data_IF_555649342813
#
_entry.id   IF_555649342813
#
_cell.length_a   1.000
_cell.length_b   1.000
_cell.length_c   1.000
_cell.angle_alpha   90.00
_cell.angle_beta   90.00
_cell.angle_gamma   90.00
#
_symmetry.space_group_name_H-M   'P 1'
#
loop_
_entity.id
_entity.type
_entity.pdbx_description
1 polymer ?
#
# COMPACT_ATOMS: atom_id res chain seq x y z
N UNK A 1 22.60 25.16 9.09
CA UNK A 1 22.41 24.97 7.14
C UNK A 1 22.75 23.65 6.45
N UNK A 2 22.31 22.84 7.13
CA UNK A 2 22.40 21.48 6.14
C UNK A 2 22.23 21.38 4.78
N UNK A 3 23.33 21.50 3.69
CA UNK A 3 22.49 21.74 2.49
C UNK A 3 22.51 19.77 2.27
N UNK A 4 21.35 19.55 1.94
CA UNK A 4 20.85 18.29 1.43
C UNK A 4 21.48 18.46 0.21
N UNK A 5 22.59 17.12 -0.32
CA UNK A 5 23.12 17.04 -1.38
C UNK A 5 22.36 15.68 -2.15
N UNK A 6 21.41 16.24 -2.81
CA UNK A 6 20.58 16.08 -3.78
C UNK A 6 21.74 14.67 -5.15
N UNK A 7 21.76 13.70 -4.64
CA UNK A 7 22.28 13.07 -5.11
C UNK A 7 21.86 13.43 -7.27
N UNK A 8 22.22 13.94 -7.79
CA UNK A 8 21.83 13.83 -9.18
C UNK A 8 21.40 12.68 -10.15
N UNK A 9 22.03 11.56 -9.56
CA UNK A 9 22.10 10.60 -10.76
C UNK A 9 21.49 9.47 -10.56
N UNK A 10 20.27 9.68 -9.50
CA UNK A 10 18.99 8.33 -9.86
C UNK A 10 18.40 8.86 -9.66
N UNK A 11 17.95 9.89 -10.62
CA UNK A 11 16.38 10.35 -11.33
C UNK A 11 15.84 9.34 -11.69
N UNK A 12 15.11 8.62 -11.53
CA UNK A 12 14.44 7.02 -12.25
C UNK A 12 13.74 7.90 -13.39
N UNK A 13 14.33 7.53 -15.20
CA UNK A 13 13.87 8.45 -16.00
C UNK A 13 11.98 7.79 -15.94
N UNK A 14 11.22 8.88 -15.50
CA UNK A 14 9.45 8.68 -15.66
C UNK A 14 9.17 8.38 -17.03
N UNK A 15 10.18 7.88 -18.01
CA UNK A 15 9.50 7.36 -19.10
C UNK A 15 10.13 5.41 -19.64
N UNK A 16 11.03 5.84 -18.54
CA UNK A 16 11.09 3.91 -18.31
C UNK A 16 10.52 3.62 -17.37
N UNK A 17 9.56 3.81 -16.44
CA UNK A 17 8.62 3.74 -15.56
C UNK A 17 7.48 3.87 -16.46
N UNK A 18 7.20 4.27 -17.10
CA UNK A 18 6.48 4.51 -17.71
C UNK A 18 5.75 3.41 -18.94
N UNK A 19 6.91 2.70 -19.26
CA UNK A 19 6.70 1.61 -20.40
C UNK A 19 6.25 -0.13 -19.45
N UNK A 20 6.78 0.08 -18.06
CA UNK A 20 6.75 -0.67 -17.11
C UNK A 20 5.34 -0.70 -16.47
N UNK A 21 4.31 0.50 -16.25
CA UNK A 21 3.45 1.03 -15.72
C UNK A 21 2.30 0.83 -16.70
N UNK A 22 1.90 -0.16 -17.03
CA UNK A 22 0.69 -0.33 -17.76
C UNK A 22 -0.24 -0.61 -17.18
N UNK A 23 -0.68 0.80 -16.09
CA UNK A 23 -1.95 0.74 -14.93
C UNK A 23 -3.25 -0.19 -16.06
N UNK A 24 -3.00 -1.61 -15.59
CA UNK A 24 -4.14 -2.33 -16.44
C UNK A 24 -5.34 -1.98 -15.11
N UNK A 25 -6.00 -0.85 -15.38
CA UNK A 25 -7.32 -0.92 -14.74
C UNK A 25 -8.61 -2.27 -15.00
N UNK A 26 -8.60 -2.72 -13.84
CA UNK A 26 -9.79 -3.51 -13.76
C UNK A 26 -11.61 -3.82 -14.79
N UNK A 27 -11.49 -4.65 -15.49
CA UNK A 27 -13.11 -3.97 -15.63
C UNK A 27 -14.09 -4.20 -14.92
N UNK A 28 -14.75 -2.92 -14.83
CA UNK A 28 -16.06 -2.68 -13.81
C UNK A 28 -16.97 -3.29 -14.28
N UNK A 29 -18.14 -3.66 -13.41
CA UNK A 29 -17.96 -3.80 -12.03
C UNK A 29 -17.47 -5.04 -11.58
N UNK A 30 -16.78 -5.01 -10.38
CA UNK A 30 -16.10 -6.31 -10.18
C UNK A 30 -16.78 -7.38 -8.87
N UNK A 31 -16.63 -8.27 -9.11
CA UNK A 31 -17.21 -9.12 -8.02
C UNK A 31 -16.67 -10.58 -7.93
N UNK A 32 -16.68 -11.13 -7.09
CA UNK A 32 -15.99 -12.80 -6.31
C UNK A 32 -15.75 -12.91 -7.49
N UNK A 33 -16.78 -13.05 -8.15
CA UNK A 33 -16.61 -14.29 -9.22
C UNK A 33 -15.78 -14.33 -10.69
N UNK A 34 -15.35 -12.93 -10.73
CA UNK A 34 -14.32 -12.50 -11.59
C UNK A 34 -12.42 -12.90 -11.10
N UNK A 35 -12.56 -13.05 -10.34
CA UNK A 35 -11.55 -14.07 -10.21
C UNK A 35 -10.94 -15.67 -9.29
N UNK A 36 -10.13 -16.13 -9.85
CA UNK A 36 -9.75 -17.17 -9.05
C UNK A 36 -8.94 -16.65 -8.04
N UNK A 37 -9.42 -17.77 -6.43
CA UNK A 37 -8.84 -17.00 -5.24
C UNK A 37 -7.67 -18.74 -4.92
N UNK A 38 -6.58 -17.94 -5.14
CA UNK A 38 -4.98 -18.67 -4.92
C UNK A 38 -5.07 -18.63 -2.84
N UNK A 39 -3.32 -18.72 -3.00
CA UNK A 39 -3.08 -18.60 -1.46
C UNK A 39 -3.64 -17.74 -0.67
N UNK A 40 -3.56 -17.73 0.99
CA UNK A 40 -3.75 -16.61 1.93
C UNK A 40 -2.33 -16.03 2.08
N UNK A 41 -2.19 -14.28 1.68
CA UNK A 41 -1.11 -14.01 2.07
C UNK A 41 -0.50 -13.85 3.40
N UNK A 42 -1.87 -13.05 4.10
CA UNK A 42 -1.93 -12.58 5.14
C UNK A 42 -2.94 -12.89 6.03
N UNK A 43 -3.38 -12.67 7.38
CA UNK A 43 -4.21 -12.88 8.17
C UNK A 43 -4.20 -11.54 8.89
N UNK A 44 -5.14 -10.81 9.28
CA UNK A 44 -5.25 -9.88 10.23
C UNK A 44 -6.83 -9.85 11.21
N UNK A 45 -7.10 -9.01 12.13
CA UNK A 45 -8.13 -8.95 12.59
C UNK A 45 -9.75 -9.04 12.17
N UNK A 46 -9.80 -7.95 11.19
CA UNK A 46 -10.59 -7.70 10.17
C UNK A 46 -11.07 -8.78 9.31
N UNK A 47 -10.25 -10.04 8.52
CA UNK A 47 -9.78 -11.01 7.43
C UNK A 47 -8.53 -11.24 7.18
N UNK A 48 -8.58 -11.20 5.88
CA UNK A 48 -7.35 -12.10 5.07
C UNK A 48 -7.29 -11.45 3.81
N UNK A 49 -5.82 -11.46 3.57
CA UNK A 49 -5.36 -11.00 2.37
C UNK A 49 -4.82 -12.27 1.47
N UNK A 50 -5.54 -12.53 -0.15
CA UNK A 50 -5.32 -13.71 -0.73
C UNK A 50 -4.76 -13.36 -2.36
N UNK A 51 -4.03 -13.50 -2.38
CA UNK A 51 -3.39 -13.98 -3.98
C UNK A 51 -4.42 -14.01 -5.28
N UNK A 52 -5.10 -13.50 -6.10
CA UNK A 52 -6.19 -13.67 -6.73
C UNK A 52 -5.81 -13.23 -8.46
N UNK A 53 -6.10 -14.51 -9.46
CA UNK A 53 -5.95 -14.20 -10.82
C UNK A 53 -7.25 -13.35 -11.49
N UNK A 54 -7.24 -12.53 -11.81
CA UNK A 54 -8.13 -11.90 -12.48
C UNK A 54 -8.28 -12.60 -14.26
N UNK A 55 -9.89 -13.43 -13.90
CA UNK A 55 -10.22 -14.26 -14.91
C UNK A 55 -9.75 -13.96 -16.21
N UNK A 56 -10.63 -12.71 -16.47
CA UNK A 56 -10.52 -12.44 -17.87
C UNK A 56 -9.02 -11.69 -18.54
N UNK A 57 -8.34 -11.60 -17.87
CA UNK A 57 -6.93 -10.57 -17.59
C UNK A 57 -5.80 -11.30 -17.82
N UNK A 58 -6.16 -12.24 -16.80
CA UNK A 58 -4.73 -13.12 -16.10
C UNK A 58 -4.32 -12.77 -15.04
N UNK A 59 -3.82 -11.20 -14.69
CA UNK A 59 -3.24 -10.46 -13.79
C UNK A 59 -3.46 -11.05 -12.28
N UNK A 60 -2.49 -10.98 -11.81
CA UNK A 60 -2.31 -11.57 -10.79
C UNK A 60 -2.97 -9.90 -9.89
N UNK A 61 -3.17 -10.26 -8.02
CA UNK A 61 -3.61 -9.05 -7.19
C UNK A 61 -3.74 -9.54 -6.35
N UNK A 62 -3.53 -8.90 -5.35
CA UNK A 62 -3.82 -9.38 -3.64
C UNK A 62 -5.42 -8.34 -3.17
N UNK A 63 -6.31 -9.17 -2.90
CA UNK A 63 -7.88 -9.17 -2.58
C UNK A 63 -7.73 -9.51 -1.25
N UNK A 64 -7.76 -8.03 -0.50
CA UNK A 64 -8.21 -7.94 1.28
C UNK A 64 -9.31 -7.85 0.84
N UNK A 65 -10.22 -8.99 1.80
CA UNK A 65 -11.15 -9.29 2.59
C UNK A 65 -11.57 -8.99 4.19
N UNK A 66 -12.31 -8.17 4.25
CA UNK A 66 -12.71 -7.64 5.21
C UNK A 66 -13.85 -8.01 5.66
N UNK A 67 -14.63 -8.75 6.88
CA UNK A 67 -15.69 -9.23 7.18
C UNK A 67 -16.22 -8.03 7.63
N UNK A 68 -17.94 -7.67 7.70
CA UNK A 68 -18.37 -6.73 7.82
C UNK A 68 -18.48 -7.07 9.29
N UNK A 69 -18.95 -7.86 9.65
CA UNK A 69 -19.71 -8.61 11.02
C UNK A 69 -18.54 -7.77 11.72
N UNK A 70 -17.03 -7.97 11.62
CA UNK A 70 -15.78 -7.79 12.64
C UNK A 70 -15.56 -6.45 12.63
N UNK A 71 -15.38 -5.55 11.30
CA UNK A 71 -15.51 -4.41 11.41
C UNK A 71 -16.08 -3.44 12.12
N UNK A 72 -17.57 -3.72 12.14
CA UNK A 72 -18.33 -2.93 12.61
C UNK A 72 -18.12 -3.38 14.27
N UNK A 73 -17.61 -4.64 14.74
CA UNK A 73 -17.73 -5.20 16.59
C UNK A 73 -16.64 -4.32 16.65
N UNK A 74 -15.63 -4.26 16.17
CA UNK A 74 -14.37 -3.11 16.59
C UNK A 74 -14.72 -2.08 15.60
N UNK A 75 -15.29 -1.40 15.64
CA UNK A 75 -15.55 -0.33 15.46
C UNK A 75 -14.78 0.50 14.42
N UNK A 76 -14.05 -0.04 13.16
CA UNK A 76 -13.27 -0.01 12.19
C UNK A 76 -13.99 0.79 10.70
N UNK A 77 -14.93 0.82 10.88
CA UNK A 77 -16.05 1.50 9.53
C UNK A 77 -15.34 2.79 9.13
N UNK A 78 -14.89 3.98 9.95
CA UNK A 78 -14.68 5.28 9.53
C UNK A 78 -13.15 4.75 8.74
N UNK A 79 -12.31 4.25 9.25
CA UNK A 79 -11.03 3.49 9.26
C UNK A 79 -11.20 2.78 7.66
N UNK A 80 -12.09 2.00 7.44
CA UNK A 80 -11.88 1.22 6.50
C UNK A 80 -12.18 2.35 5.41
N UNK A 81 -13.35 3.35 5.53
CA UNK A 81 -13.90 4.13 4.50
C UNK A 81 -12.46 4.87 4.04
N UNK A 82 -12.18 5.38 5.27
CA UNK A 82 -10.60 6.49 4.76
C UNK A 82 -9.95 5.69 4.24
N UNK A 83 -9.30 4.88 4.55
CA UNK A 83 -8.04 3.95 3.80
C UNK A 83 -9.07 3.63 2.00
N UNK A 84 -10.08 3.41 2.03
CA UNK A 84 -10.65 3.28 0.52
C UNK A 84 -10.43 4.66 -0.40
N UNK A 85 -11.03 5.53 0.52
CA UNK A 85 -10.87 6.71 0.11
C UNK A 85 -9.77 7.58 -0.34
N UNK A 86 -8.61 7.41 0.72
CA UNK A 86 -7.30 7.99 0.23
C UNK A 86 -6.11 6.97 -0.65
N UNK A 87 -6.63 5.89 -0.47
CA UNK A 87 -5.52 5.27 -1.78
C UNK A 87 -6.30 5.27 -3.22
N UNK A 88 -7.49 5.28 -3.01
CA UNK A 88 -8.46 5.33 -4.42
C UNK A 88 -7.66 7.26 -5.14
N UNK A 89 -7.25 8.13 -4.51
CA UNK A 89 -6.66 9.01 -4.72
C UNK A 89 -4.95 9.05 -4.80
N UNK A 90 -3.93 7.89 -4.54
CA UNK A 90 -2.71 8.00 -4.39
C UNK A 90 -2.55 7.51 -5.87
N UNK A 91 -1.69 8.22 -6.60
CA UNK A 91 -0.64 7.27 -7.69
C UNK A 91 0.33 7.61 -7.63
N UNK A 92 1.64 6.95 -6.85
CA UNK A 92 3.07 7.32 -6.56
C UNK A 92 3.51 5.49 -6.88
N UNK A 93 5.04 5.26 -7.47
CA UNK A 93 5.16 4.15 -7.46
C UNK A 93 5.54 3.41 -6.20
N UNK A 94 5.92 3.99 -4.95
CA UNK A 94 6.62 3.65 -3.76
C UNK A 94 4.80 3.27 -3.17
N UNK A 95 3.75 3.37 -3.54
CA UNK A 95 2.87 3.17 -2.92
C UNK A 95 1.68 2.47 -3.40
N UNK A 96 1.03 1.34 -2.87
CA UNK A 96 0.40 -0.14 -3.04
C UNK A 96 -0.54 0.81 -3.68
N UNK A 97 -1.04 0.32 -5.03
CA UNK A 97 -2.19 0.81 -5.71
C UNK A 97 -3.25 -0.19 -5.74
N UNK A 98 -4.15 0.69 -5.26
CA UNK A 98 -6.20 0.05 -5.01
C UNK A 98 -6.46 0.08 -6.61
N UNK A 99 -6.85 -1.26 -7.87
CA UNK A 99 -7.14 -1.53 -8.53
C UNK A 99 -9.01 -1.23 -8.19
N UNK A 100 -9.42 -1.38 -7.48
CA UNK A 100 -10.95 -1.22 -7.18
C UNK A 100 -11.16 -2.08 -6.00
N UNK A 101 -12.73 -1.63 -5.69
CA UNK A 101 -13.38 -2.13 -4.43
C UNK A 101 -14.98 -2.80 -4.84
N UNK A 102 -14.95 -3.77 -4.08
CA UNK A 102 -16.74 -4.02 -4.18
C UNK A 102 -16.61 -5.09 -2.84
N UNK A 103 -18.25 -5.51 -2.68
CA UNK A 103 -18.66 -5.92 -1.40
C UNK A 103 -19.51 -7.03 -2.23
N UNK A 104 -19.89 -8.02 -0.97
CA UNK A 104 -21.00 -8.47 -1.12
C UNK A 104 -21.94 -8.94 0.54
N UNK A 105 -22.79 -9.38 0.88
CA UNK A 105 -23.52 -9.60 2.65
C UNK A 105 -22.96 -9.13 3.29
N UNK A 106 -21.42 -10.16 3.35
CA UNK A 106 -20.57 -10.70 4.45
C UNK A 106 -19.33 -9.81 4.63
N UNK A 107 -19.14 -9.51 3.19
CA UNK A 107 -17.54 -9.27 3.26
C UNK A 107 -17.45 -7.88 2.15
N UNK A 108 -16.68 -6.89 2.60
CA UNK A 108 -15.58 -5.77 1.68
C UNK A 108 -14.57 -6.46 1.22
N UNK A 109 -14.54 -5.68 -0.08
CA UNK A 109 -13.15 -6.10 -0.67
C UNK A 109 -12.59 -5.28 -1.41
N UNK A 110 -11.19 -5.39 -1.22
CA UNK A 110 -9.97 -4.25 -1.73
C UNK A 110 -9.20 -5.34 -2.52
N UNK A 111 -9.27 -4.75 -4.18
CA UNK A 111 -8.15 -5.40 -5.21
C UNK A 111 -7.02 -4.38 -5.21
N UNK A 112 -5.70 -4.83 -4.61
CA UNK A 112 -4.48 -4.64 -4.57
C UNK A 112 -3.44 -4.47 -5.53
N UNK A 113 -2.94 -4.14 -5.79
CA UNK A 113 -1.20 -4.70 -6.49
C UNK A 113 -0.98 -5.79 -5.65
N UNK A 114 -0.46 -6.92 -6.22
CA UNK A 114 0.13 -7.66 -5.50
C UNK A 114 1.74 -7.47 -5.57
N UNK A 115 2.51 -7.45 -4.65
CA UNK A 115 3.75 -7.14 -4.59
C UNK A 115 4.75 -8.48 -4.00
N UNK A 116 5.37 -8.64 -5.13
CA UNK A 116 6.21 -10.09 -5.51
C UNK A 116 7.54 -10.33 -3.98
N UNK A 117 8.14 -9.27 -4.04
CA UNK A 117 9.34 -9.10 -2.92
C UNK A 117 8.68 -9.48 -1.49
N UNK A 118 7.96 -9.59 -0.94
CA UNK A 118 7.26 -9.96 0.42
C UNK A 118 7.24 -8.80 1.56
N UNK A 119 7.51 -9.19 2.72
CA UNK A 119 7.47 -7.72 3.62
C UNK A 119 8.66 -7.57 4.31
N UNK A 120 9.02 -5.85 3.52
CA UNK A 120 10.20 -5.37 4.32
C UNK A 120 11.01 -6.28 5.56
N UNK A 121 10.17 -5.91 7.01
CA UNK A 121 10.35 -6.32 7.74
C UNK A 121 10.71 -7.83 7.66
N UNK A 122 10.46 -9.00 7.16
CA UNK A 122 11.39 -10.60 7.00
C UNK A 122 13.01 -10.06 6.97
N UNK A 123 12.93 -9.17 5.40
CA UNK A 123 14.42 -8.68 4.95
C UNK A 123 15.11 -7.64 5.95
N UNK A 124 14.51 -7.30 6.44
CA UNK A 124 15.76 -6.21 7.83
C UNK A 124 15.77 -7.45 9.09
N UNK A 125 14.75 -8.35 9.37
CA UNK A 125 15.00 -9.46 10.33
C UNK A 125 15.86 -10.41 9.89
N UNK A 126 16.27 -11.00 8.97
CA UNK A 126 16.71 -11.76 8.23
C UNK A 126 18.74 -10.83 8.13
N UNK A 127 18.66 -9.64 7.88
CA UNK A 127 20.22 -8.56 7.77
C UNK A 127 20.28 -8.44 9.20
N UNK A 128 19.23 -8.09 9.77
CA UNK A 128 19.98 -7.74 11.30
C UNK A 128 19.84 -6.24 11.50
N UNK A 129 20.34 -5.77 10.62
CA UNK A 129 20.35 -4.16 10.11
C UNK A 129 20.84 -3.99 8.68
N UNK A 130 20.29 -2.59 7.91
CA UNK A 130 21.00 -2.75 7.20
C UNK A 130 22.27 -1.34 6.81
N UNK A 131 22.92 -1.77 6.04
CA UNK A 131 24.30 -0.78 5.81
C UNK A 131 23.47 0.73 5.28
N UNK A 132 24.56 1.75 5.33
CA UNK A 132 23.97 3.26 5.43
C UNK A 132 23.73 3.00 3.96
N UNK A 133 24.16 2.41 2.97
CA UNK A 133 23.71 2.99 1.16
C UNK A 133 22.12 2.36 1.32
N UNK A 134 21.80 0.85 1.67
CA UNK A 134 20.30 0.18 1.77
C UNK A 134 20.17 1.32 3.08
N UNK A 135 20.25 1.54 4.25
CA UNK A 135 19.48 2.17 4.79
C UNK A 135 18.89 3.91 3.71
N UNK A 136 20.03 4.57 3.14
CA UNK A 136 19.84 5.56 2.49
C UNK A 136 18.86 5.33 1.50
N UNK A 137 18.77 4.23 1.18
CA UNK A 137 18.09 3.81 -0.33
C UNK A 137 16.97 3.59 0.14
N UNK A 138 16.35 2.91 1.04
CA UNK A 138 14.84 2.51 1.67
C UNK A 138 14.35 4.22 2.14
N UNK A 139 15.00 4.93 2.72
CA UNK A 139 14.53 6.10 3.60
C UNK A 139 14.37 7.05 2.60
N UNK A 140 15.26 7.46 1.38
CA UNK A 140 14.87 7.95 0.29
C UNK A 140 13.47 8.23 0.00
N UNK A 141 13.43 6.82 -0.81
CA UNK A 141 11.52 6.26 -1.41
C UNK A 141 10.88 6.30 0.11
N UNK A 142 10.65 6.44 0.93
CA UNK A 142 10.04 7.01 2.20
C UNK A 142 9.47 8.56 2.36
N UNK A 143 11.02 9.20 2.02
CA UNK A 143 10.93 10.92 1.79
C UNK A 143 10.00 11.22 0.69
N UNK A 144 10.18 10.30 -0.46
CA UNK A 144 9.53 10.78 -1.77
C UNK A 144 8.06 10.19 -1.66
N UNK A 145 7.60 9.19 -0.86
CA UNK A 145 5.81 9.18 -0.41
C UNK A 145 5.34 10.24 0.57
N UNK A 146 6.47 10.62 1.28
CA UNK A 146 5.31 11.55 2.40
C UNK A 146 5.47 13.11 1.96
N UNK A 147 6.62 13.50 1.09
CA UNK A 147 6.62 14.80 -0.17
C UNK A 147 5.39 14.36 -0.14
N UNK A 148 5.27 13.51 -1.61
CA UNK A 148 3.85 13.37 -2.09
C UNK A 148 2.31 13.31 -1.45
N UNK A 149 2.71 12.46 -0.18
CA UNK A 149 1.41 12.79 0.35
C UNK A 149 1.15 14.19 0.96
N UNK A 150 2.04 14.97 1.69
CA UNK A 150 1.91 16.16 2.32
C UNK A 150 1.54 17.27 1.27
N UNK A 151 1.91 17.50 0.18
CA UNK A 151 1.81 18.43 -1.25
C UNK A 151 0.20 18.04 -1.38
N UNK A 152 -0.15 16.92 -0.87
CA UNK A 152 -1.65 16.66 -0.93
C UNK A 152 -2.57 16.56 0.32
N UNK A 153 -1.94 17.11 0.92
CA UNK A 153 -2.95 17.20 2.68
C UNK A 153 -3.03 16.25 3.33
N UNK A 154 -2.36 15.27 2.81
CA UNK A 154 -2.62 13.71 3.65
C UNK A 154 -1.12 13.56 4.38
N UNK A 155 -1.30 12.91 5.64
CA UNK A 155 -0.92 12.51 6.39
C UNK A 155 -0.85 10.91 6.80
N UNK A 156 -0.06 9.98 6.42
CA UNK A 156 0.05 8.86 6.57
C UNK A 156 -0.10 7.98 8.32
N UNK A 157 0.59 8.38 9.04
CA UNK A 157 0.57 8.11 10.76
C UNK A 157 0.85 6.72 11.04
N UNK A 158 1.28 5.90 9.99
CA UNK A 158 1.11 4.51 10.91
C UNK A 158 2.95 3.74 10.08
N UNK A 159 4.00 4.50 10.33
CA UNK A 159 5.56 4.05 9.68
C UNK A 159 5.92 3.25 10.34
N UNK A 160 6.13 2.13 9.78
CA UNK A 160 6.63 0.67 10.36
C UNK A 160 6.86 -0.07 9.49
N UNK A 161 8.10 -1.35 9.78
CA UNK A 161 8.60 -1.91 8.69
C UNK A 161 7.77 -2.97 8.15
N UNK A 162 6.13 -3.21 9.23
CA UNK A 162 5.60 -3.99 8.80
C UNK A 162 4.79 -3.56 7.73
N UNK A 163 4.15 -2.06 7.41
CA UNK A 163 4.06 -1.72 6.54
C UNK A 163 4.52 -1.20 5.36
N UNK A 164 5.60 -1.85 4.96
CA UNK A 164 6.49 -1.65 4.03
C UNK A 164 6.67 -3.20 3.57
N UNK A 165 6.58 -3.10 2.36
CA UNK A 165 6.47 -4.44 0.84
C UNK A 165 7.71 -3.65 0.09
N UNK A 166 7.97 -4.69 -0.61
CA UNK A 166 9.41 -5.45 -1.29
C UNK A 166 8.64 -5.41 -2.94
N UNK A 167 8.81 -4.30 -3.94
CA UNK A 167 8.61 -4.82 -5.83
C UNK A 167 10.01 -6.30 -5.87
N UNK A 168 9.09 -6.35 -7.09
CA UNK A 168 10.33 -7.39 -7.57
C UNK A 168 11.30 -6.91 -7.94
N UNK A 169 12.06 -5.58 -7.62
CA UNK A 169 13.46 -4.60 -8.24
C UNK A 169 13.81 -4.36 -6.65
N UNK A 170 13.05 -4.43 -5.29
CA UNK A 170 13.92 -4.39 -4.30
C UNK A 170 13.39 -3.12 -4.24
N UNK A 171 12.31 -2.38 -4.72
CA UNK A 171 12.10 -0.81 -4.35
C UNK A 171 10.75 -1.37 -3.41
N UNK A 172 10.83 0.39 -2.31
CA UNK A 172 9.32 0.07 -1.34
C UNK A 172 8.24 -0.02 -2.17
N UNK A 173 7.18 -0.57 -1.56
CA UNK A 173 5.92 -0.03 -1.55
C UNK A 173 4.99 -0.09 -0.08
N UNK A 174 4.54 1.30 0.15
CA UNK A 174 3.55 1.62 1.43
C UNK A 174 2.44 1.28 1.14
N UNK A 175 1.99 -0.12 2.33
CA UNK A 175 0.94 -0.23 2.46
C UNK A 175 0.02 0.01 3.44
N UNK A 176 -0.80 0.06 4.23
CA UNK A 176 -1.97 -0.22 4.92
C UNK A 176 -2.30 1.25 5.60
N UNK A 177 -3.50 2.20 4.87
CA UNK A 177 -4.09 3.90 4.77
C UNK A 177 -5.13 3.70 5.73
N UNK A 178 -5.59 2.85 6.92
CA UNK A 178 -6.26 2.88 7.73
C UNK A 178 -6.05 3.54 8.96
N UNK A 179 -5.01 4.15 8.67
CA UNK A 179 -4.35 5.93 9.92
C UNK A 179 -4.52 6.67 9.45
N UNK A 180 -4.42 6.31 7.48
CA UNK A 180 -3.73 8.08 7.27
C UNK A 180 -5.21 8.83 6.84
N UNK A 181 -4.97 10.02 6.88
CA UNK A 181 -5.82 11.50 7.21
C UNK A 181 -5.62 12.42 6.49
N UNK A 182 -7.17 12.99 5.70
CA UNK A 182 -6.78 14.58 5.04
C UNK A 182 -6.54 15.43 6.30
N UNK A 183 -5.83 16.47 6.03
CA UNK A 183 -5.46 17.28 7.10
C UNK A 183 -5.56 18.77 6.87
N UNK A 184 -6.01 19.63 6.11
CA UNK A 184 -5.68 21.04 5.86
C UNK A 184 -4.97 22.07 6.58
N UNK A 185 -5.03 22.00 7.95
CA UNK A 185 -3.98 22.51 8.92
C UNK A 185 -3.60 21.60 10.27
N UNK A 186 -3.90 21.29 10.84
CA UNK A 186 -3.47 20.96 12.04
C UNK A 186 -4.40 19.52 12.12
N UNK A 187 -3.49 18.30 13.28
CA UNK A 187 -4.23 17.17 13.60
C UNK A 187 -3.61 16.94 15.10
N UNK A 188 -4.67 16.33 15.91
CA UNK A 188 -4.41 16.07 17.35
C UNK A 188 -4.40 14.85 17.90
N UNK A 189 -5.05 13.73 16.96
CA UNK A 189 -5.31 12.47 17.12
C UNK A 189 -4.33 11.94 17.33
N UNK A 190 -3.87 11.07 18.75
CA UNK A 190 -3.20 9.92 19.17
C UNK A 190 -3.08 9.18 18.25
N UNK A 191 -1.91 9.12 17.63
CA UNK A 191 -1.50 7.47 16.89
C UNK A 191 0.24 7.43 16.95
N UNK A 192 0.50 6.12 16.71
CA UNK A 192 1.96 6.09 16.85
C UNK A 192 1.78 4.22 17.94
N UNK A 193 2.86 3.78 17.98
CA UNK A 193 3.19 2.94 19.58
C UNK A 193 3.75 3.42 20.00
N UNK A 194 3.84 3.00 21.06
CA UNK A 194 4.54 3.79 22.47
C UNK A 194 6.21 2.62 22.47
#
# INVERSE_FOLDING_TARGET
MIKIFFCREQVIDKREMSSALVVRTLPTPLCLNNFEIGVTLGTGSFGRVRIVTHKATGSIWALKMLKKSEVIRLQQVEHMISEKSILSRMDHPFIVRLAGTFQDPKYLYMTLEYVVGGEFFTHLRRAGRFDHPAARFYASQVILVFEYMHASDFIYRDLKPENLLLDKNGYLKITDFGFAKYVVFKTYTLCGKD
#
